data_IF_032635563208
#
_entry.id   IF_032635563208
#
_cell.length_a   1.000
_cell.length_b   1.000
_cell.length_c   1.000
_cell.angle_alpha   90.00
_cell.angle_beta   90.00
_cell.angle_gamma   90.00
#
_symmetry.space_group_name_H-M   'P 1'
#
loop_
_entity.id
_entity.type
_entity.pdbx_description
1 polymer ?
#
# COMPACT_ATOMS: atom_id res chain seq x y z
N UNK A 1 1.60 -11.09 -10.00
CA UNK A 1 2.31 -11.40 -9.20
C UNK A 1 1.31 -11.04 -7.90
N UNK A 2 1.22 -12.10 -6.80
CA UNK A 2 0.34 -12.21 -5.86
C UNK A 2 1.47 -11.32 -4.45
N UNK A 3 0.67 -10.19 -4.16
CA UNK A 3 1.19 -9.66 -3.00
C UNK A 3 0.43 -10.31 -1.65
N UNK A 4 1.81 -11.04 -1.16
CA UNK A 4 1.88 -11.68 0.15
C UNK A 4 2.73 -11.89 0.85
N UNK A 5 3.48 -13.08 2.08
CA UNK A 5 4.03 -13.15 2.28
C UNK A 5 3.98 -14.89 2.16
N UNK A 6 5.11 -15.01 0.91
CA UNK A 6 5.12 -16.29 0.16
C UNK A 6 5.83 -17.53 1.16
N UNK A 7 5.20 -18.56 1.25
CA UNK A 7 5.31 -19.21 1.63
C UNK A 7 7.18 -20.21 1.96
N UNK A 8 7.68 -19.77 0.37
CA UNK A 8 8.89 -19.95 0.31
C UNK A 8 10.62 -19.14 1.08
N UNK A 9 9.48 -17.75 1.25
CA UNK A 9 10.02 -16.79 2.17
C UNK A 9 9.79 -17.25 3.84
N UNK A 10 8.82 -17.36 4.28
CA UNK A 10 8.38 -17.98 6.05
C UNK A 10 8.08 -19.55 5.34
N UNK A 11 8.21 -19.81 5.85
CA UNK A 11 8.15 -21.61 5.41
C UNK A 11 6.50 -22.25 6.39
N UNK A 12 7.16 -21.67 8.14
CA UNK A 12 6.17 -21.85 9.00
C UNK A 12 4.66 -21.27 8.71
N UNK A 13 3.71 -22.17 9.05
CA UNK A 13 2.32 -20.96 8.53
C UNK A 13 1.83 -20.54 9.45
N UNK A 14 2.46 -20.88 11.01
CA UNK A 14 1.96 -19.89 12.34
C UNK A 14 2.57 -18.99 11.68
N UNK A 15 3.85 -18.62 11.83
CA UNK A 15 4.99 -17.68 11.39
C UNK A 15 4.36 -16.86 11.08
N UNK A 16 4.06 -17.05 9.42
CA UNK A 16 3.17 -16.15 8.60
C UNK A 16 2.06 -15.48 9.27
N UNK A 17 1.06 -16.30 9.74
CA UNK A 17 0.05 -15.84 10.42
C UNK A 17 0.53 -14.91 11.60
N UNK A 18 1.35 -14.88 12.31
CA UNK A 18 2.05 -14.12 13.13
C UNK A 18 2.66 -12.48 12.59
N UNK A 19 2.94 -12.80 11.23
CA UNK A 19 3.40 -11.55 10.53
C UNK A 19 2.21 -10.77 10.09
N UNK A 20 1.22 -11.68 9.28
CA UNK A 20 -0.09 -10.91 9.02
C UNK A 20 -0.06 -10.18 9.43
N UNK A 21 -0.42 -10.67 10.68
CA UNK A 21 -1.53 -9.79 11.50
C UNK A 21 -0.29 -8.63 12.80
N UNK A 22 0.83 -8.96 12.62
CA UNK A 22 1.91 -7.53 12.57
C UNK A 22 1.69 -6.83 11.43
N UNK A 23 1.82 -6.91 10.14
CA UNK A 23 1.72 -5.82 8.72
C UNK A 23 0.16 -5.35 9.30
N UNK A 24 -0.96 -6.19 10.03
CA UNK A 24 -2.31 -5.48 9.51
C UNK A 24 -2.18 -4.59 11.08
N UNK A 25 -1.38 -4.77 11.78
CA UNK A 25 -1.93 -3.69 12.98
C UNK A 25 -0.97 -2.62 13.04
N UNK A 26 -0.15 -2.15 12.04
CA UNK A 26 0.63 -1.58 11.64
C UNK A 26 0.15 0.07 11.45
N UNK A 27 0.35 1.27 12.25
CA UNK A 27 -0.46 1.98 11.58
C UNK A 27 0.22 3.29 11.04
N UNK A 28 1.88 3.11 11.19
CA UNK A 28 2.66 3.98 10.82
C UNK A 28 3.48 3.54 9.84
N UNK A 29 4.19 4.42 8.73
CA UNK A 29 5.16 3.33 8.09
C UNK A 29 5.95 2.82 8.13
N UNK A 30 6.69 3.38 9.58
CA UNK A 30 8.10 3.16 10.58
C UNK A 30 7.89 2.00 11.30
N UNK A 31 6.33 1.41 11.34
CA UNK A 31 6.86 0.52 11.64
C UNK A 31 6.74 -0.75 11.07
N UNK A 32 6.03 -0.46 9.96
CA UNK A 32 6.19 -1.42 8.26
C UNK A 32 7.99 -1.42 8.16
N UNK A 33 8.41 0.02 7.86
CA UNK A 33 10.15 -0.39 8.13
C UNK A 33 10.83 -1.18 8.91
N UNK A 34 10.13 -1.16 10.46
CA UNK A 34 10.98 -2.04 11.42
C UNK A 34 10.77 -3.24 10.93
N UNK A 35 9.44 -3.87 10.57
CA UNK A 35 9.17 -5.29 10.38
C UNK A 35 9.69 -5.72 9.12
N UNK A 36 10.25 -4.70 7.88
CA UNK A 36 10.70 -5.22 6.55
C UNK A 36 12.40 -5.37 7.08
N UNK A 37 12.80 -4.66 8.11
CA UNK A 37 14.03 -4.65 8.95
C UNK A 37 14.32 -6.18 9.36
N UNK A 38 13.16 -6.49 10.47
CA UNK A 38 13.43 -7.90 10.93
C UNK A 38 12.99 -9.55 10.01
N UNK A 39 12.70 -8.70 8.88
CA UNK A 39 12.23 -9.70 7.91
C UNK A 39 13.84 -10.16 6.94
N UNK A 40 13.97 -8.81 6.51
CA UNK A 40 15.10 -9.27 6.14
C UNK A 40 16.06 -9.73 6.81
N UNK A 41 16.43 -9.60 8.15
CA UNK A 41 17.37 -10.35 9.16
C UNK A 41 17.43 -11.56 9.27
N UNK A 42 15.83 -12.36 9.41
CA UNK A 42 15.40 -13.38 9.64
C UNK A 42 15.54 -14.34 8.32
N UNK A 43 14.48 -13.95 7.19
CA UNK A 43 14.55 -14.22 6.28
C UNK A 43 15.64 -13.90 4.92
N UNK A 44 16.26 -13.11 5.07
CA UNK A 44 16.97 -12.38 4.15
C UNK A 44 16.38 -11.69 3.14
N UNK A 45 16.98 -11.59 1.84
CA UNK A 45 16.29 -10.85 0.41
C UNK A 45 14.98 -11.08 0.30
N UNK A 46 13.94 -10.18 0.23
CA UNK A 46 12.72 -10.46 -0.14
C UNK A 46 12.22 -10.51 -1.28
N UNK A 47 11.41 -11.58 -1.32
CA UNK A 47 10.99 -11.93 -3.03
C UNK A 47 10.31 -10.77 -3.44
N UNK A 48 9.24 -10.69 -4.51
CA UNK A 48 9.06 -9.77 -5.47
C UNK A 48 7.23 -9.35 -4.48
N UNK A 49 6.95 -10.59 -4.58
CA UNK A 49 5.07 -10.73 -3.57
C UNK A 49 5.63 -10.27 -2.61
N UNK A 50 6.71 -10.89 -1.59
CA UNK A 50 6.91 -9.91 -0.04
C UNK A 50 7.06 -8.38 -0.09
N UNK A 51 7.45 -7.72 -1.93
CA UNK A 51 7.48 -6.41 -1.66
C UNK A 51 6.61 -5.48 -1.75
N UNK A 52 5.80 -6.57 -2.81
CA UNK A 52 4.25 -5.53 -3.44
C UNK A 52 3.48 -5.93 -1.89
N UNK A 53 3.15 -6.59 -1.21
CA UNK A 53 2.67 -7.07 -0.04
C UNK A 53 3.01 -6.10 1.10
N UNK A 54 4.34 -5.70 1.23
CA UNK A 54 4.47 -4.31 2.23
C UNK A 54 4.61 -2.90 1.25
N UNK A 55 4.30 -2.49 -0.16
CA UNK A 55 3.84 -1.52 -0.78
C UNK A 55 2.40 -1.48 -0.57
N UNK A 56 1.52 -2.38 -0.17
CA UNK A 56 0.28 -1.98 -0.18
C UNK A 56 -0.14 -1.70 1.27
N UNK A 57 0.64 -2.50 2.06
CA UNK A 57 0.39 -1.79 3.47
C UNK A 57 1.30 0.37 3.64
N UNK A 58 1.94 -0.10 3.20
CA UNK A 58 2.64 1.64 2.69
C UNK A 58 1.69 2.18 2.33
N UNK A 59 0.74 1.82 1.48
CA UNK A 59 -0.12 2.83 0.56
C UNK A 59 -1.37 2.86 1.85
N UNK A 60 -1.92 1.75 2.23
CA UNK A 60 -2.71 1.85 3.43
C UNK A 60 -2.95 2.62 4.73
N UNK A 61 -1.10 2.25 5.27
CA UNK A 61 -0.40 3.52 6.15
C UNK A 61 -1.10 4.70 5.52
N UNK A 62 -0.33 5.41 4.78
CA UNK A 62 -0.62 6.65 4.21
C UNK A 62 -2.32 7.24 3.93
N UNK A 63 -2.80 6.39 2.95
CA UNK A 63 -4.47 6.48 2.63
C UNK A 63 -5.04 6.67 4.00
N UNK A 64 -4.87 5.94 4.87
CA UNK A 64 -5.48 6.45 6.25
C UNK A 64 -5.33 7.30 6.87
N UNK A 65 -4.11 7.91 7.13
CA UNK A 65 -3.27 8.99 7.24
C UNK A 65 -4.15 10.13 6.60
N UNK A 66 -4.53 10.28 5.45
CA UNK A 66 -5.01 11.13 4.70
C UNK A 66 -6.57 11.42 4.50
N UNK A 67 -7.30 10.07 5.19
CA UNK A 67 -8.28 9.67 5.76
C UNK A 67 -9.34 9.55 4.29
N UNK A 68 -8.52 8.58 3.43
CA UNK A 68 -8.88 8.03 2.39
C UNK A 68 -9.68 6.73 3.33
N UNK A 69 -10.68 6.33 2.26
CA UNK A 69 -11.71 5.22 2.88
C UNK A 69 -11.52 4.39 1.72
N UNK A 70 -11.02 4.11 0.39
CA UNK A 70 -11.04 3.15 -0.09
C UNK A 70 -9.96 3.55 -1.63
N UNK A 71 -9.33 2.54 -2.44
CA UNK A 71 -8.35 2.80 -3.39
C UNK A 71 -8.76 1.68 -4.10
N UNK A 72 -9.10 1.96 -5.63
CA UNK A 72 -9.59 1.04 -6.60
C UNK A 72 -8.95 1.59 -8.16
N UNK A 73 -8.61 0.57 -8.38
CA UNK A 73 -7.94 0.86 -9.78
C UNK A 73 -9.11 0.17 -11.06
N UNK A 74 -9.70 1.23 -11.88
CA UNK A 74 -10.22 0.79 -12.71
C UNK A 74 -9.60 1.30 -14.39
N UNK A 75 -8.69 0.06 -15.13
CA UNK A 75 -8.09 0.35 -16.34
C UNK A 75 -7.15 1.06 -15.40
N UNK A 76 -6.86 2.34 -16.47
CA UNK A 76 -5.61 3.48 -15.66
C UNK A 76 -6.43 4.67 -15.13
N UNK A 77 -7.68 4.39 -14.58
CA UNK A 77 -8.06 5.32 -13.63
C UNK A 77 -7.63 4.59 -12.10
N UNK A 78 -6.96 5.78 -11.37
CA UNK A 78 -7.27 5.41 -9.95
C UNK A 78 -8.47 5.98 -9.28
N UNK A 79 -8.60 5.58 -8.56
CA UNK A 79 -9.96 6.05 -7.56
C UNK A 79 -9.69 6.03 -6.18
N UNK A 80 -9.24 7.13 -5.77
CA UNK A 80 -8.76 7.30 -4.34
C UNK A 80 -10.00 8.15 -3.92
N UNK A 81 -10.95 7.41 -2.74
CA UNK A 81 -12.49 7.62 -2.34
C UNK A 81 -11.95 8.45 -0.64
N UNK A 82 -12.12 9.56 -0.83
CA UNK A 82 -12.24 10.70 0.45
C UNK A 82 -13.58 10.52 1.19
N UNK A 83 -13.05 10.20 2.95
CA UNK A 83 -14.08 10.17 3.87
C UNK A 83 -14.81 11.31 4.30
N UNK A 84 -14.36 12.51 3.95
CA UNK A 84 -15.28 13.30 3.70
C UNK A 84 -14.98 14.20 2.65
N UNK A 85 -16.40 14.59 1.99
CA UNK A 85 -16.60 15.57 0.87
C UNK A 85 -17.98 16.14 0.62
N UNK A 86 -18.23 16.81 0.32
CA UNK A 86 -19.28 17.48 0.10
C UNK A 86 -20.02 17.42 -1.28
N UNK A 87 -18.69 17.15 -2.22
CA UNK A 87 -19.63 17.14 -3.89
C UNK A 87 -19.07 15.53 -4.76
N UNK A 88 -17.38 15.58 -4.42
CA UNK A 88 -16.55 15.05 -5.05
C UNK A 88 -15.71 13.94 -4.23
N UNK A 89 -15.70 12.80 -4.02
CA UNK A 89 -15.75 11.95 -2.95
C UNK A 89 -14.29 11.67 -3.18
N UNK A 90 -13.81 11.92 -4.75
CA UNK A 90 -12.40 11.32 -5.18
C UNK A 90 -11.08 12.17 -5.25
N UNK A 91 -10.19 11.73 -5.20
CA UNK A 91 -8.93 12.62 -5.33
C UNK A 91 -9.26 12.86 -7.20
N UNK A 92 -8.75 14.25 -7.35
CA UNK A 92 -8.83 14.39 -8.44
C UNK A 92 -7.78 15.35 -8.89
N UNK A 93 -7.12 15.37 -10.28
CA UNK A 93 -5.92 16.06 -10.60
C UNK A 93 -6.53 16.63 -11.71
N UNK A 94 -6.26 18.42 -11.75
CA UNK A 94 -7.30 18.88 -12.78
C UNK A 94 -8.53 18.55 -13.31
N UNK A 95 -9.13 18.07 -12.44
CA UNK A 95 -10.61 17.72 -12.79
C UNK A 95 -10.55 16.07 -13.26
N UNK A 96 -9.55 15.50 -13.72
CA UNK A 96 -9.78 13.94 -13.67
C UNK A 96 -8.93 12.94 -12.51
N UNK A 97 -9.49 11.92 -12.72
CA UNK A 97 -8.58 10.86 -11.81
C UNK A 97 -7.30 10.45 -12.27
N UNK A 98 -6.32 10.72 -11.30
CA UNK A 98 -4.80 10.14 -11.70
C UNK A 98 -5.17 9.14 -12.56
N UNK A 99 -4.12 9.20 -13.10
CA UNK A 99 -3.92 7.75 -14.29
C UNK A 99 -2.96 7.16 -13.41
N UNK A 100 -2.83 5.46 -14.09
CA UNK A 100 -1.53 4.64 -13.89
C UNK A 100 -1.21 4.44 -15.01
N UNK A 101 0.03 5.06 -15.24
CA UNK A 101 0.96 4.53 -16.52
C UNK A 101 2.02 3.33 -17.14
N UNK A 102 1.49 2.47 -15.60
CA UNK A 102 2.78 1.62 -16.09
C UNK A 102 2.38 0.21 -15.75
N UNK A 103 2.24 -0.87 -16.22
CA UNK A 103 1.21 -2.12 -16.11
C UNK A 103 2.63 -2.93 -14.81
N UNK A 104 3.68 -2.88 -14.85
CA UNK A 104 4.84 -3.35 -13.82
C UNK A 104 3.99 -3.11 -12.54
N UNK A 105 3.31 -4.40 -11.72
CA UNK A 105 2.79 -4.34 -10.65
C UNK A 105 3.28 -3.03 -9.78
N UNK A 106 4.94 -3.53 -9.38
CA UNK A 106 5.92 -2.66 -8.40
C UNK A 106 5.46 -1.20 -8.39
N UNK A 107 5.61 -1.00 -9.91
CA UNK A 107 5.69 0.51 -10.52
C UNK A 107 4.56 1.25 -10.22
N UNK A 108 3.51 0.22 -10.60
CA UNK A 108 1.90 0.56 -10.37
C UNK A 108 1.72 1.02 -8.85
N UNK A 109 2.06 0.31 -7.93
CA UNK A 109 1.95 0.30 -6.45
C UNK A 109 2.87 1.67 -6.03
N UNK A 110 3.84 1.67 -6.66
CA UNK A 110 4.65 3.09 -6.47
C UNK A 110 3.97 4.31 -6.77
N UNK A 111 3.65 4.15 -8.09
CA UNK A 111 2.78 5.30 -8.42
C UNK A 111 1.36 5.74 -7.88
N UNK A 112 0.93 4.61 -7.17
CA UNK A 112 -0.34 4.68 -6.27
C UNK A 112 0.21 6.13 -5.14
N UNK A 113 1.41 5.26 -4.49
CA UNK A 113 1.98 5.68 -3.75
C UNK A 113 2.01 7.42 -3.66
N UNK A 114 2.53 8.13 -4.74
CA UNK A 114 3.05 9.22 -4.86
C UNK A 114 1.93 9.80 -4.91
N UNK A 115 1.25 9.52 -5.83
CA UNK A 115 -0.57 10.21 -5.70
C UNK A 115 -1.15 10.63 -4.54
N UNK A 116 -1.06 9.77 -3.51
CA UNK A 116 -1.73 9.74 -2.45
C UNK A 116 -0.96 10.47 -1.39
N UNK A 117 0.55 10.49 -1.32
CA UNK A 117 1.59 11.30 -1.06
C UNK A 117 1.09 12.94 -1.16
N UNK A 118 1.17 12.92 -2.82
CA UNK A 118 0.96 14.47 -3.13
C UNK A 118 -0.24 15.45 -2.49
N UNK A 119 -1.42 14.30 -1.96
CA UNK A 119 -2.23 14.83 -1.47
C UNK A 119 -2.38 15.72 -0.35
N UNK A 120 -2.78 16.81 0.04
CA UNK A 120 -2.34 17.67 1.25
C UNK A 120 -4.10 17.57 1.93
N UNK A 121 -3.95 17.12 3.27
CA UNK A 121 -5.16 17.16 3.80
C UNK A 121 -5.36 18.69 4.43
N UNK A 122 -6.68 18.94 4.15
CA UNK A 122 -7.15 20.79 4.32
C UNK A 122 -7.49 20.73 5.95
N UNK A 123 -6.69 21.26 6.82
CA UNK A 123 -7.00 21.37 8.22
C UNK A 123 -8.11 21.80 8.49
#
# INVERSE_FOLDING_TARGET
>A
MIAEIPENYVSEASLRIQFYRKFAQADQIEDLLDLNREMLDRFGNPPPGFIAFTEMHKIRCLAQSKEFISIESKGEKLMCRKKRSQSDPYLKIGNRFPRLTNREPLIKLEEIFNYIESYHLKA
#
